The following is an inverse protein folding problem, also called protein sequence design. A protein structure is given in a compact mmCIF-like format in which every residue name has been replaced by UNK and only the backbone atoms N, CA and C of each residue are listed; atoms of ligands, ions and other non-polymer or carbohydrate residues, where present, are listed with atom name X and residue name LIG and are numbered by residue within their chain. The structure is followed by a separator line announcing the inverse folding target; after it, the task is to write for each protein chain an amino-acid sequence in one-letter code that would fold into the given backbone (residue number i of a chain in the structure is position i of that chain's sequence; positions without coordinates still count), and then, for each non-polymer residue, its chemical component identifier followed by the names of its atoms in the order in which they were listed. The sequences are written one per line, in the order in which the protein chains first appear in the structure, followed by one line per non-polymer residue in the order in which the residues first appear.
data_IF_349914028275
#
_entry.id   IF_349914028275
#
_cell.length_a   1.000
_cell.length_b   1.000
_cell.length_c   1.000
_cell.angle_alpha   90.00
_cell.angle_beta   90.00
_cell.angle_gamma   90.00
#
_symmetry.space_group_name_H-M   'P 1'
#
loop_
_entity.id
_entity.type
_entity.pdbx_description
1 polymer ?
#
# COMPACT_ATOMS: atom_id res chain seq x y z
N UNK A 1 0.72 15.54 -12.50
CA UNK A 1 -0.53 15.31 -11.54
C UNK A 1 -2.29 16.02 -11.29
N UNK A 2 -3.13 15.69 -11.55
CA UNK A 2 -4.74 15.97 -11.40
C UNK A 2 -4.62 17.01 -9.80
N UNK A 3 -5.67 17.71 -10.40
CA UNK A 3 -5.99 18.82 -9.22
C UNK A 3 -6.27 17.73 -7.73
N UNK A 4 -7.45 17.43 -8.12
CA UNK A 4 -8.20 16.56 -7.15
C UNK A 4 -6.99 15.36 -6.53
N UNK A 5 -6.37 15.06 -7.06
CA UNK A 5 -5.20 14.49 -6.45
C UNK A 5 -4.27 14.47 -5.63
N UNK A 6 -4.29 16.48 -6.26
CA UNK A 6 -3.12 17.42 -5.20
C UNK A 6 -3.96 17.79 -4.01
N UNK A 7 -5.18 17.55 -4.09
CA UNK A 7 -5.92 18.57 -2.66
C UNK A 7 -6.18 17.15 -1.70
N UNK A 8 -6.33 15.84 -2.40
CA UNK A 8 -6.34 14.70 -1.30
C UNK A 8 -5.00 14.29 -0.43
N UNK A 9 -3.27 14.51 -1.47
CA UNK A 9 -2.43 14.59 -0.60
C UNK A 9 -1.99 15.69 0.24
N UNK A 10 -2.54 17.42 -0.03
CA UNK A 10 -2.30 17.93 0.78
C UNK A 10 -3.30 17.88 2.24
N UNK A 11 -4.70 17.50 1.85
CA UNK A 11 -5.08 16.89 3.37
C UNK A 11 -4.02 15.79 4.07
N UNK A 12 -3.74 14.82 3.50
CA UNK A 12 -3.04 13.64 4.27
C UNK A 12 -1.97 14.03 4.75
N UNK A 13 -1.13 15.04 3.73
CA UNK A 13 0.32 15.57 4.51
C UNK A 13 -0.29 16.79 5.45
N UNK A 14 -1.20 17.07 6.15
CA UNK A 14 -1.82 17.97 6.86
C UNK A 14 -2.15 17.24 8.01
N UNK A 15 -2.52 16.06 7.79
CA UNK A 15 -2.72 14.83 8.97
C UNK A 15 -2.15 13.79 8.96
N UNK A 16 -0.51 13.65 8.33
CA UNK A 16 0.24 12.79 8.45
C UNK A 16 0.85 12.12 9.55
N UNK A 17 0.75 13.21 10.57
CA UNK A 17 1.63 12.71 12.03
C UNK A 17 0.42 12.23 13.06
N UNK A 18 -0.81 13.10 12.86
CA UNK A 18 -2.14 12.83 13.72
C UNK A 18 -2.72 11.45 13.73
N UNK A 19 -2.59 10.72 12.79
CA UNK A 19 -2.72 9.51 12.15
C UNK A 19 -2.30 8.45 11.84
N UNK A 20 -1.67 7.20 12.25
CA UNK A 20 -1.22 6.49 11.72
C UNK A 20 -1.42 5.67 10.57
N UNK A 21 -3.01 5.71 10.34
CA UNK A 21 -3.54 4.77 9.84
C UNK A 21 -4.78 5.97 8.80
N UNK A 22 -4.46 6.12 7.24
CA UNK A 22 -5.66 6.68 6.93
C UNK A 22 -6.28 5.88 5.63
N UNK A 23 -7.40 5.78 5.35
CA UNK A 23 -8.25 5.29 4.47
C UNK A 23 -9.30 5.99 3.28
N UNK A 24 -8.77 5.65 2.15
CA UNK A 24 -9.05 6.47 1.08
C UNK A 24 -10.06 5.44 -0.26
N UNK A 25 -11.54 6.20 0.09
CA UNK A 25 -12.41 5.86 -0.52
C UNK A 25 -12.58 6.21 -1.75
N UNK A 26 -13.56 5.74 -2.70
CA UNK A 26 -13.74 5.69 -3.58
C UNK A 26 -14.38 4.67 -4.87
N UNK A 27 -14.60 5.31 -5.93
CA UNK A 27 -15.04 4.34 -6.59
C UNK A 27 -14.39 3.80 -7.86
N UNK A 28 -14.56 2.91 -8.24
CA UNK A 28 -13.59 1.66 -8.92
C UNK A 28 -12.85 2.94 -10.08
N UNK A 29 -11.88 2.80 -10.85
CA UNK A 29 -11.41 3.80 -12.02
C UNK A 29 -11.42 4.84 -11.67
N UNK A 30 -11.44 5.32 -10.50
CA UNK A 30 -11.12 6.79 -9.82
C UNK A 30 -10.12 7.71 -9.62
N UNK A 31 -9.29 6.69 -10.12
CA UNK A 31 -7.19 6.80 -10.22
C UNK A 31 -6.79 6.81 -8.62
N UNK A 32 -7.43 5.58 -7.82
CA UNK A 32 -6.54 5.81 -6.26
C UNK A 32 -5.42 5.21 -6.61
N UNK A 33 -5.40 4.09 -7.65
CA UNK A 33 -4.08 3.36 -7.72
C UNK A 33 -2.92 4.02 -8.09
N UNK A 34 -3.56 5.23 -8.75
CA UNK A 34 -2.36 6.10 -9.51
C UNK A 34 -2.22 7.07 -8.31
N UNK A 35 -2.59 7.75 -7.40
CA UNK A 35 -2.83 8.50 -6.09
C UNK A 35 -1.63 7.83 -5.46
N UNK A 36 -2.08 6.37 -4.88
CA UNK A 36 -0.76 5.27 -4.47
C UNK A 36 0.17 5.16 -5.11
N UNK A 37 0.61 5.26 -5.91
CA UNK A 37 1.97 5.42 -6.58
C UNK A 37 2.92 6.96 -6.35
N UNK A 38 1.71 7.59 -6.44
CA UNK A 38 2.39 9.04 -6.31
C UNK A 38 2.45 9.59 -5.17
N UNK A 39 1.95 9.25 -4.21
CA UNK A 39 2.41 9.21 -2.97
C UNK A 39 3.45 8.57 -2.13
N UNK A 40 3.71 7.32 -2.80
CA UNK A 40 4.79 6.47 -2.52
C UNK A 40 6.41 7.04 -3.34
N UNK A 41 5.97 7.80 -4.30
CA UNK A 41 7.04 8.43 -4.89
C UNK A 41 7.49 9.47 -4.36
N UNK A 42 6.65 10.33 -3.82
CA UNK A 42 6.90 11.68 -3.05
C UNK A 42 7.42 10.94 -1.55
N UNK A 43 6.83 10.14 -0.65
CA UNK A 43 7.28 9.71 0.28
C UNK A 43 9.04 8.94 -0.08
N UNK A 44 9.22 8.31 -1.17
CA UNK A 44 10.85 8.20 -1.23
C UNK A 44 11.55 8.93 -1.23
N UNK A 45 10.94 10.11 -2.29
CA UNK A 45 11.61 11.69 -2.80
C UNK A 45 12.24 12.42 -1.56
N UNK A 46 11.37 12.41 -0.57
CA UNK A 46 11.78 13.13 0.87
C UNK A 46 13.17 12.69 1.52
N UNK A 47 13.23 11.65 1.23
CA UNK A 47 14.40 10.95 2.11
C UNK A 47 15.12 9.75 1.41
N UNK A 48 16.00 9.42 0.64
CA UNK A 48 16.67 8.77 0.27
C UNK A 48 16.42 6.92 1.19
N UNK A 49 16.47 7.18 2.49
CA UNK A 49 16.03 6.26 3.10
C UNK A 49 14.95 5.50 3.42
N UNK A 50 14.11 6.49 2.87
CA UNK A 50 12.42 5.71 3.02
C UNK A 50 12.07 4.90 2.59
N UNK A 51 11.45 4.04 3.26
CA UNK A 51 10.90 2.72 2.31
C UNK A 51 9.58 2.45 2.63
N UNK A 52 8.63 1.86 0.93
CA UNK A 52 7.52 2.10 1.07
C UNK A 52 7.35 0.50 0.26
N UNK A 53 6.28 -0.14 1.18
CA UNK A 53 5.48 -1.66 0.97
C UNK A 53 3.90 -1.24 0.65
N UNK A 54 4.22 -1.79 -0.72
CA UNK A 54 2.81 -1.75 -2.02
C UNK A 54 2.39 -3.05 -1.81
N UNK A 55 1.57 -3.26 -1.34
CA UNK A 55 0.36 -4.57 -1.10
C UNK A 55 -0.25 -4.40 -2.25
N UNK A 56 -0.49 -5.05 -3.29
CA UNK A 56 -2.00 -4.81 -4.52
C UNK A 56 -2.51 -6.23 -4.10
N UNK A 57 -4.05 -5.87 -4.12
CA UNK A 57 -4.86 -7.33 -4.26
C UNK A 57 -5.32 -6.96 -5.65
N UNK A 58 -5.65 -8.40 -5.78
CA UNK A 58 -5.46 -8.79 -6.91
C UNK A 58 -7.18 -10.04 -7.42
N UNK A 59 -7.95 -9.71 -7.01
CA UNK A 59 -9.06 -10.65 -7.61
C UNK A 59 -8.92 -11.96 -8.22
N UNK A 60 -8.03 -12.34 -9.57
CA UNK A 60 -7.40 -13.49 -9.59
C UNK A 60 -6.80 -14.35 -8.53
N UNK A 61 -6.07 -13.70 -7.63
CA UNK A 61 -5.44 -14.11 -6.17
C UNK A 61 -5.79 -14.15 -5.02
N UNK A 62 -7.25 -13.66 -4.61
CA UNK A 62 -7.90 -13.57 -3.18
C UNK A 62 -7.25 -15.19 -2.72
N UNK A 63 -7.50 -16.20 -3.27
CA UNK A 63 -7.41 -17.63 -2.92
C UNK A 63 -6.02 -17.92 -2.50
N UNK A 64 -4.69 -17.01 -2.95
CA UNK A 64 -3.56 -17.26 -2.50
C UNK A 64 -2.88 -16.70 -1.59
N UNK A 65 -2.96 -17.46 -0.57
CA UNK A 65 -1.93 -17.20 0.89
C UNK A 65 -1.24 -15.90 0.90
N UNK A 66 -1.49 -15.09 1.45
CA UNK A 66 -0.41 -13.85 1.60
C UNK A 66 0.16 -13.44 0.08
N UNK A 67 -0.64 -13.46 -0.79
CA UNK A 67 -0.06 -12.95 -2.18
C UNK A 67 0.53 -11.72 -2.39
N UNK A 68 0.22 -10.71 -1.76
CA UNK A 68 -0.16 -9.43 -2.21
C UNK A 68 2.04 -9.13 -1.13
N UNK A 69 1.72 -9.80 -0.16
CA UNK A 69 3.13 -9.42 1.02
C UNK A 69 4.11 -10.34 0.20
N UNK A 70 3.86 -11.48 -0.37
CA UNK A 70 4.76 -12.54 -1.13
C UNK A 70 5.56 -11.47 -2.29
N UNK A 71 4.83 -11.02 -3.22
CA UNK A 71 4.83 -10.01 -4.42
C UNK A 71 6.14 -8.76 -3.82
N UNK A 72 5.13 -8.37 -3.33
CA UNK A 72 5.74 -7.03 -2.96
C UNK A 72 7.32 -7.32 -1.96
N UNK A 73 7.59 -8.17 -1.02
CA UNK A 73 8.44 -8.62 -0.83
C UNK A 73 9.64 -8.91 -1.85
N UNK A 74 9.07 -10.17 -2.96
CA UNK A 74 9.66 -10.54 -3.98
C UNK A 74 10.55 -9.41 -4.42
N UNK A 75 9.67 -8.41 -4.72
CA UNK A 75 10.55 -7.42 -6.01
C UNK A 75 11.73 -6.35 -4.93
N UNK A 76 11.21 -5.94 -3.72
CA UNK A 76 11.85 -5.37 -3.17
C UNK A 76 13.05 -6.23 -2.36
N UNK A 77 13.48 -7.58 -2.45
CA UNK A 77 14.83 -8.19 -1.74
C UNK A 77 15.70 -8.26 -3.28
N UNK A 78 14.54 -8.36 -4.23
CA UNK A 78 15.17 -8.87 -5.17
C UNK A 78 15.93 -7.24 -5.99
N UNK A 79 15.29 -5.85 -5.77
CA UNK A 79 16.18 -5.22 -5.90
C UNK A 79 17.20 -5.11 -4.89
N UNK A 80 17.30 -4.86 -3.52
CA UNK A 80 18.53 -5.21 -2.76
C UNK A 80 19.23 -6.25 -2.54
N UNK A 81 18.80 -7.01 -3.35
CA UNK A 81 20.14 -8.43 -3.63
C UNK A 81 20.95 -8.06 -4.90
N UNK A 82 20.70 -7.05 -5.96
CA UNK A 82 20.84 -6.85 -7.37
C UNK A 82 21.78 -5.10 -7.12
N UNK A 83 21.79 -4.69 -5.81
CA UNK A 83 22.32 -3.36 -5.33
C UNK A 83 23.59 -4.07 -4.64
N UNK A 84 23.40 -5.34 -4.15
CA UNK A 84 24.41 -5.71 -3.28
C UNK A 84 25.43 -6.47 -4.19
N UNK A 85 25.22 -7.12 -5.10
CA UNK A 85 25.94 -7.92 -6.01
C UNK A 85 27.13 -6.30 -6.84
N UNK A 86 26.52 -5.73 -7.11
CA UNK A 86 27.40 -4.49 -7.50
C UNK A 86 28.86 -4.26 -6.91
N UNK A 87 28.35 -4.36 -5.34
CA UNK A 87 29.12 -4.09 -4.12
C UNK A 87 30.32 -5.37 -3.41
N UNK A 88 30.46 -6.41 -4.37
CA UNK A 88 31.19 -7.53 -3.09
C UNK A 88 30.46 -8.21 -2.29
N UNK A 89 29.83 -8.79 -2.75
CA UNK A 89 29.42 -9.80 -1.35
C UNK A 89 30.13 -10.47 -0.37
N UNK A 90 30.54 -10.05 0.53
CA UNK A 90 30.68 -10.34 1.36
C UNK A 90 30.04 -11.51 2.31
N UNK A 91 30.15 -12.31 2.61
CA UNK A 91 29.50 -13.49 3.24
C UNK A 91 28.76 -13.05 4.66
N UNK A 92 29.07 -12.37 4.74
CA UNK A 92 28.22 -11.18 5.89
C UNK A 92 26.93 -11.09 6.01
N UNK A 93 26.48 -10.45 4.86
CA UNK A 93 25.28 -10.00 4.67
C UNK A 93 24.26 -11.13 4.42
N UNK A 94 24.11 -12.46 4.62
CA UNK A 94 23.25 -13.36 4.80
C UNK A 94 23.11 -14.18 6.38
N UNK A 95 24.26 -13.44 7.33
CA UNK A 95 24.49 -13.98 8.50
C UNK A 95 23.70 -12.45 9.14
N UNK A 96 23.35 -11.24 8.79
CA UNK A 96 22.45 -10.24 9.47
C UNK A 96 20.82 -10.67 9.20
N UNK A 97 20.44 -11.20 8.33
CA UNK A 97 19.13 -11.42 8.24
C UNK A 97 18.86 -12.11 9.68
N UNK A 98 18.34 -12.45 10.72
CA UNK A 98 17.96 -13.00 11.50
C UNK A 98 17.37 -13.82 11.54
N UNK A 99 17.87 -15.07 11.93
CA UNK A 99 17.16 -16.35 12.06
C UNK A 99 16.17 -16.05 12.61
N UNK A 100 15.46 -16.97 12.33
CA UNK A 100 13.99 -17.33 13.41
C UNK A 100 13.89 -17.77 14.54
N UNK A 101 15.09 -18.15 14.95
CA UNK A 101 15.33 -18.49 16.34
C UNK A 101 15.76 -17.20 16.85
N UNK A 102 16.99 -16.37 16.62
CA UNK A 102 17.26 -15.16 17.09
C UNK A 102 15.70 -13.92 17.60
N UNK A 103 15.02 -14.45 16.47
CA UNK A 103 14.11 -13.11 16.50
C UNK A 103 12.73 -13.76 17.59
N UNK A 104 12.62 -14.77 17.49
CA UNK A 104 11.78 -16.12 18.57
C UNK A 104 12.45 -15.68 19.81
N UNK A 105 13.92 -15.49 20.41
CA UNK A 105 13.86 -15.30 21.80
C UNK A 105 14.05 -13.85 21.89
N UNK A 106 14.03 -12.79 20.96
CA UNK A 106 13.91 -11.49 21.26
C UNK A 106 12.65 -11.18 21.92
N UNK A 107 11.14 -12.00 20.86
CA UNK A 107 10.10 -12.16 21.36
C UNK A 107 9.14 -12.31 22.71
N UNK A 108 10.16 -13.93 22.72
CA UNK A 108 10.18 -14.13 24.17
C UNK A 108 10.76 -13.43 25.15
N UNK A 109 11.68 -13.05 24.95
CA UNK A 109 12.13 -11.86 26.27
C UNK A 109 10.98 -10.92 26.25
N UNK A 110 10.49 -10.43 24.93
CA UNK A 110 9.59 -8.92 25.17
C UNK A 110 8.27 -9.47 25.83
N UNK A 111 7.98 -10.38 25.44
CA UNK A 111 6.49 -10.83 25.50
C UNK A 111 6.44 -11.13 26.93
N UNK A 112 7.32 -11.42 28.12
CA UNK A 112 6.84 -12.04 28.71
C UNK A 112 6.21 -10.57 30.03
N UNK A 113 6.16 -9.54 29.45
CA UNK A 113 6.04 -8.40 30.00
C UNK A 113 4.23 -8.40 29.57
N UNK A 114 3.67 -9.05 28.71
CA UNK A 114 1.95 -8.51 27.93
C UNK A 114 1.38 -9.55 28.25
N UNK A 115 0.18 -9.39 29.48
CA UNK A 115 -0.44 -9.81 29.85
C UNK A 115 -1.77 -10.63 29.21
N UNK A 116 -2.02 -11.63 29.03
CA UNK A 116 -3.37 -12.53 28.59
C UNK A 116 -3.86 -12.51 27.07
N UNK A 117 -4.15 -11.43 26.45
CA UNK A 117 -4.48 -11.79 25.19
C UNK A 117 -3.61 -11.66 24.19
N UNK A 118 -2.35 -11.17 24.05
CA UNK A 118 -1.45 -11.03 23.45
C UNK A 118 -0.66 -12.70 23.14
N UNK A 119 -0.76 -13.20 24.19
CA UNK A 119 0.33 -14.58 24.33
C UNK A 119 -0.77 -15.59 23.22
N UNK A 120 -1.87 -15.46 22.96
CA UNK A 120 -2.84 -16.23 21.98
C UNK A 120 -2.16 -15.98 20.44
N UNK A 121 -2.06 -14.33 20.37
CA UNK A 121 -1.82 -14.01 19.05
C UNK A 121 -0.25 -14.23 18.75
N UNK A 122 0.67 -14.25 20.05
CA UNK A 122 1.77 -14.18 19.88
C UNK A 122 2.30 -16.05 19.42
N UNK A 123 1.77 -16.99 20.55
CA UNK A 123 1.96 -18.22 20.02
C UNK A 123 1.41 -18.62 18.42
N UNK A 124 0.32 -18.04 17.90
CA UNK A 124 -0.52 -18.37 16.69
C UNK A 124 0.87 -17.87 15.33
N UNK A 125 1.58 -16.53 16.03
CA UNK A 125 2.46 -16.20 15.03
C UNK A 125 3.97 -16.97 14.64
N UNK A 126 3.90 -17.82 15.89
CA UNK A 126 5.37 -18.16 16.27
C UNK A 126 5.22 -19.65 15.65
N UNK A 127 3.85 -20.36 15.60
CA UNK A 127 3.22 -21.26 15.05
C UNK A 127 3.26 -21.63 13.38
N UNK A 128 3.31 -20.37 12.80
CA UNK A 128 3.09 -20.24 11.88
C UNK A 128 4.30 -19.49 11.25
N UNK A 129 5.54 -20.09 10.64
CA UNK A 129 6.63 -20.03 9.71
C UNK A 129 6.62 -18.98 8.76
N UNK A 130 5.38 -19.35 8.29
CA UNK A 130 5.02 -17.99 7.09
C UNK A 130 4.97 -17.04 7.42
N UNK A 131 4.19 -16.18 8.18
CA UNK A 131 3.56 -15.09 8.64
C UNK A 131 4.89 -14.51 9.76
N UNK A 132 5.85 -15.34 10.06
CA UNK A 132 6.82 -14.58 10.52
C UNK A 132 8.10 -14.55 9.96
N UNK A 133 8.14 -14.95 8.67
CA UNK A 133 9.28 -14.89 7.52
C UNK A 133 8.91 -13.59 7.24
N UNK A 134 7.55 -13.60 6.53
CA UNK A 134 7.18 -12.14 6.12
C UNK A 134 7.32 -10.93 7.27
N UNK A 135 7.22 -10.88 8.20
CA UNK A 135 7.34 -9.73 8.84
C UNK A 135 8.67 -9.97 9.71
N UNK A 136 9.47 -10.69 9.30
CA UNK A 136 11.24 -10.62 9.60
C UNK A 136 11.83 -9.90 8.37
N UNK A 137 11.35 -10.33 6.84
CA UNK A 137 11.81 -9.79 6.12
C UNK A 137 11.53 -7.76 5.65
N UNK A 138 9.94 -8.09 5.97
CA UNK A 138 9.40 -6.38 6.34
C UNK A 138 10.43 -5.36 7.13
N UNK A 139 10.80 -6.00 8.28
CA UNK A 139 11.30 -5.56 9.39
C UNK A 139 13.00 -5.46 8.76
N UNK A 140 13.34 -6.22 9.01
CA UNK A 140 14.62 -6.26 7.96
C UNK A 140 14.91 -5.14 6.77
N UNK A 141 13.79 -4.74 6.03
CA UNK A 141 13.91 -3.72 5.01
C UNK A 141 13.65 -2.53 5.46
N UNK A 142 12.97 -2.43 6.69
CA UNK A 142 12.17 -1.07 7.16
C UNK A 142 13.67 -0.79 8.33
N UNK A 143 14.66 -1.68 8.79
CA UNK A 143 15.62 -1.32 9.48
C UNK A 143 15.71 0.43 9.74
N UNK A 144 15.61 0.95 10.82
CA UNK A 144 16.09 2.34 10.74
C UNK A 144 15.52 3.11 9.97
N UNK A 145 14.37 3.20 9.55
CA UNK A 145 13.77 4.17 8.81
C UNK A 145 12.59 4.31 8.52
N UNK A 146 11.81 5.61 8.02
CA UNK A 146 10.54 5.47 8.32
C UNK A 146 10.02 4.75 7.22
N UNK A 147 8.98 4.03 6.95
CA UNK A 147 8.18 3.39 6.24
C UNK A 147 6.66 3.94 5.91
N UNK A 148 6.18 3.19 5.01
CA UNK A 148 4.71 3.48 4.33
C UNK A 148 4.29 2.07 3.93
N UNK A 149 3.55 1.70 4.64
CA UNK A 149 2.45 0.44 3.70
C UNK A 149 1.39 0.90 3.42
N UNK A 150 1.40 1.10 1.84
CA UNK A 150 0.40 1.19 0.94
C UNK A 150 -0.53 0.22 0.32
N UNK A 151 -2.02 -0.20 0.78
CA UNK A 151 -2.46 -1.08 0.53
C UNK A 151 -3.59 -1.11 -0.43
N UNK A 152 -3.03 -0.92 -1.79
CA UNK A 152 -4.66 -0.82 -3.08
C UNK A 152 -5.26 -2.18 -2.97
N UNK A 153 -6.56 -1.18 -3.69
CA UNK A 153 -7.29 -2.76 -3.95
C UNK A 153 -7.69 -3.54 -2.65
N UNK A 154 -7.95 -3.36 -1.81
CA UNK A 154 -7.64 -3.94 -0.42
C UNK A 154 -8.96 -4.65 -0.32
N UNK A 155 -10.19 -4.55 -0.98
CA UNK A 155 -11.43 -5.68 -1.43
C UNK A 155 -10.92 -7.30 -1.98
N UNK A 156 -9.33 -6.77 -2.38
CA UNK A 156 -8.80 -8.31 -3.31
C UNK A 156 -8.00 -9.12 -2.65
N UNK A 157 -7.74 -8.22 -1.55
CA UNK A 157 -7.09 -9.27 -0.65
C UNK A 157 -7.12 -10.46 -0.09
N UNK A 158 -6.60 -11.20 -0.12
CA UNK A 158 -6.64 -12.86 0.03
C UNK A 158 -6.95 -12.40 2.17
N UNK A 159 -7.75 -13.55 2.19
CA UNK A 159 -8.17 -13.34 3.68
C UNK A 159 -6.75 -13.68 5.31
N UNK A 160 -5.61 -14.71 4.40
CA UNK A 160 -4.30 -14.47 5.05
C UNK A 160 -3.27 -12.84 5.62
N UNK A 161 -3.38 -12.58 4.19
CA UNK A 161 -2.94 -11.12 3.92
C UNK A 161 -3.79 -10.10 4.81
N UNK A 162 -5.10 -10.20 5.12
CA UNK A 162 -6.21 -8.99 6.20
C UNK A 162 -5.78 -9.74 7.48
N UNK A 163 -5.65 -11.23 8.14
CA UNK A 163 -5.37 -11.32 9.04
C UNK A 163 -3.72 -11.25 9.28
N UNK A 164 -2.91 -11.26 8.64
CA UNK A 164 -1.21 -10.56 8.92
C UNK A 164 -1.31 -9.28 9.13
N UNK A 165 -2.10 -8.18 7.95
CA UNK A 165 -2.25 -7.08 8.27
C UNK A 165 -2.91 -6.51 9.65
N UNK A 166 -4.17 -7.21 10.17
CA UNK A 166 -4.47 -6.67 11.29
C UNK A 166 -3.44 -7.12 12.52
N UNK A 167 -2.92 -7.75 12.23
CA UNK A 167 -1.74 -8.47 13.52
C UNK A 167 -0.38 -7.19 13.29
N UNK A 168 -0.05 -7.14 12.34
CA UNK A 168 0.59 -6.15 12.13
C UNK A 168 0.42 -4.90 12.78
N UNK A 169 -0.65 -4.34 12.57
CA UNK A 169 -1.33 -3.20 13.27
C UNK A 169 -1.48 -2.91 14.69
N UNK A 170 -2.05 -4.19 15.61
CA UNK A 170 -2.41 -4.57 16.37
C UNK A 170 -0.56 -4.70 17.54
N UNK A 171 0.21 -5.26 16.59
CA UNK A 171 1.82 -5.56 17.18
C UNK A 171 2.52 -4.22 17.31
N UNK A 172 2.24 -3.47 16.30
CA UNK A 172 2.36 -1.51 16.40
C UNK A 172 2.23 -0.94 17.54
N UNK A 173 1.58 -1.14 18.59
CA UNK A 173 1.03 -0.31 19.72
C UNK A 173 1.71 -0.95 21.16
N UNK A 174 2.57 -2.47 20.54
CA UNK A 174 3.09 -3.11 21.96
C UNK A 174 4.80 -2.49 21.57
N UNK A 175 5.19 -3.06 22.83
CA UNK A 175 6.43 -2.81 23.18
C UNK A 175 7.59 -3.27 22.00
N UNK A 176 7.13 -4.56 20.94
CA UNK A 176 7.64 -4.65 19.47
C UNK A 176 7.24 -4.02 18.30
N UNK A 177 8.11 -2.42 18.99
CA UNK A 177 7.86 -1.48 17.99
C UNK A 177 8.89 -1.19 16.90
N UNK A 178 8.37 -2.08 15.82
CA UNK A 178 9.01 -2.47 14.27
C UNK A 178 8.22 -1.67 13.44
N UNK A 179 6.61 -1.29 13.60
CA UNK A 179 6.39 -0.59 12.92
C UNK A 179 5.96 0.78 13.53
N UNK A 180 6.45 1.08 14.80
CA UNK A 180 5.89 2.69 14.98
C UNK A 180 5.75 3.63 14.71
N UNK A 181 7.06 3.93 13.43
CA UNK A 181 7.17 4.71 12.77
C UNK A 181 6.60 4.56 11.47
N UNK A 182 5.76 3.60 11.14
CA UNK A 182 5.25 2.75 10.05
C UNK A 182 3.48 3.59 10.27
N UNK A 183 3.55 3.98 8.47
CA UNK A 183 2.12 5.04 7.99
C UNK A 183 1.38 3.95 7.38
N UNK A 184 0.22 3.65 7.48
CA UNK A 184 -0.64 2.16 6.33
C UNK A 184 -1.70 3.46 5.64
N UNK A 185 -1.83 3.35 4.70
CA UNK A 185 -2.83 3.99 3.68
C UNK A 185 -3.31 2.61 2.62
N UNK A 186 -4.83 2.56 3.59
CA UNK A 186 -5.64 1.66 2.58
C UNK A 186 -6.73 2.64 1.58
N UNK A 187 -6.35 1.79 0.33
CA UNK A 187 -7.34 2.27 -0.82
C UNK A 187 -8.28 1.29 -1.04
N UNK A 188 -9.46 1.68 -0.95
CA UNK A 188 -10.47 0.67 -0.85
C UNK A 188 -11.66 1.22 -2.08
N UNK A 189 -12.31 0.65 -2.70
CA UNK A 189 -13.51 0.47 -3.59
C UNK A 189 -15.16 0.43 -3.05
N UNK A 190 -15.76 1.88 -3.21
CA UNK A 190 -16.70 1.52 -2.34
C UNK A 190 -17.95 0.61 -2.54
N UNK A 191 -17.77 0.34 -4.16
CA UNK A 191 -18.56 -0.65 -4.55
C UNK A 191 -18.86 -2.04 -4.61
N UNK A 192 -17.71 -2.20 -4.35
CA UNK A 192 -16.94 -3.69 -4.04
C UNK A 192 -16.72 -3.93 -2.84
N UNK A 193 -17.21 -3.63 -2.13
CA UNK A 193 -16.57 -3.73 -0.62
C UNK A 193 -17.54 -4.76 0.34
N UNK A 194 -18.50 -5.28 0.03
CA UNK A 194 -19.67 -5.75 1.16
C UNK A 194 -18.34 -7.11 2.15
N UNK A 195 -17.65 -7.85 1.58
CA UNK A 195 -16.57 -8.92 2.58
C UNK A 195 -16.59 -8.10 3.29
N UNK A 196 -15.51 -7.48 3.52
CA UNK A 196 -13.93 -6.63 4.42
C UNK A 196 -14.95 -5.56 4.91
N UNK A 197 -16.31 -5.47 5.15
CA UNK A 197 -16.82 -4.07 5.83
C UNK A 197 -16.52 -4.55 7.60
N UNK A 198 -16.71 -5.87 7.64
CA UNK A 198 -16.36 -6.13 8.86
C UNK A 198 -14.90 -6.08 9.86
N UNK A 199 -13.53 -5.95 8.75
CA UNK A 199 -12.63 -5.95 9.41
C UNK A 199 -12.07 -3.80 9.30
N UNK A 200 -12.44 -3.46 7.77
CA UNK A 200 -12.54 -1.93 7.50
C UNK A 200 -13.10 -1.35 9.19
N UNK A 201 -14.48 -2.18 9.40
CA UNK A 201 -15.57 -1.69 10.87
C UNK A 201 -14.37 -1.66 11.88
N UNK A 202 -13.73 -2.45 12.04
CA UNK A 202 -12.73 -2.87 13.39
C UNK A 202 -11.73 -2.18 13.17
N UNK A 203 -10.63 -1.68 12.57
CA UNK A 203 -9.34 -1.04 12.21
C UNK A 203 -9.88 0.38 12.73
N UNK A 204 -11.54 0.83 12.00
CA UNK A 204 -12.11 2.42 12.40
C UNK A 204 -11.95 2.30 13.79
N UNK A 205 -12.79 1.46 14.39
CA UNK A 205 -13.09 1.37 16.01
C UNK A 205 -11.69 1.43 16.72
N UNK A 206 -10.96 0.91 16.59
CA UNK A 206 -9.62 0.99 17.23
C UNK A 206 -8.70 1.69 16.83
N UNK A 207 -8.62 2.30 15.89
CA UNK A 207 -7.39 3.49 15.53
C UNK A 207 -8.04 4.44 15.59
N UNK A 208 -7.66 5.81 15.91
CA UNK A 208 -7.55 6.65 14.93
C UNK A 208 -7.50 7.10 13.55
N UNK A 209 -8.23 6.81 12.63
CA UNK A 209 -7.63 6.09 11.09
C UNK A 209 -8.69 7.67 10.70
N UNK A 210 -7.75 8.23 9.89
CA UNK A 210 -8.57 9.17 9.15
C UNK A 210 -9.08 9.02 7.57
N UNK A 211 -10.18 9.56 7.39
CA UNK A 211 -10.96 8.99 6.37
C UNK A 211 -11.02 10.23 5.27
N UNK A 212 -10.87 9.57 4.05
CA UNK A 212 -10.45 10.53 2.73
C UNK A 212 -11.85 10.03 1.49
N UNK A 213 -12.56 10.90 1.10
CA UNK A 213 -13.24 10.47 -0.30
C UNK A 213 -12.74 10.89 -1.22
N UNK A 214 -12.10 9.73 -2.14
CA UNK A 214 -11.76 10.59 -3.63
C UNK A 214 -13.24 10.31 -4.43
N UNK A 215 -13.20 11.63 -4.87
CA UNK A 215 -14.79 11.87 -5.32
C UNK A 215 -14.57 11.81 -6.78
N UNK A 216 -16.20 11.18 -7.96
CA UNK A 216 -15.80 11.11 -9.30
C UNK A 216 -15.31 12.33 -9.80
N UNK A 217 -14.41 11.91 -10.75
CA UNK A 217 -14.18 12.58 -11.88
C UNK A 217 -14.83 13.61 -12.61
N UNK A 218 -14.88 15.00 -12.14
CA UNK A 218 -16.03 15.60 -12.86
C UNK A 218 -15.10 16.24 -14.79
N UNK A 219 -15.87 16.56 -15.50
CA UNK A 219 -15.81 17.12 -17.05
C UNK A 219 -14.47 17.98 -16.81
N UNK A 220 -14.38 18.84 -16.19
CA UNK A 220 -12.57 19.81 -15.67
C UNK A 220 -11.91 18.68 -15.22
N UNK A 221 -11.91 17.53 -14.27
CA UNK A 221 -10.97 16.88 -14.10
C UNK A 221 -10.11 16.23 -15.03
N UNK A 222 -11.29 15.61 -16.16
CA UNK A 222 -10.87 15.04 -17.63
C UNK A 222 -10.54 15.59 -18.23
N UNK A 223 -11.02 16.87 -18.23
CA UNK A 223 -10.32 17.56 -19.57
C UNK A 223 -8.40 18.07 -18.90
N UNK A 224 -8.53 18.51 -17.42
CA UNK A 224 -6.86 17.83 -16.89
C UNK A 224 -6.34 17.02 -17.18
N UNK A 225 -6.89 15.55 -17.00
CA UNK A 225 -6.27 14.50 -17.50
C UNK A 225 -6.08 14.33 -18.68
N UNK A 226 -7.06 14.91 -19.54
CA UNK A 226 -6.64 14.42 -20.99
C UNK A 226 -5.44 15.00 -21.71
N UNK A 227 -5.70 16.59 -20.80
CA UNK A 227 -4.01 17.30 -21.44
C UNK A 227 -2.45 16.76 -20.58
N UNK A 228 -2.85 15.95 -19.18
CA UNK A 228 -1.54 15.11 -19.06
C UNK A 228 -1.29 14.48 -19.83
N UNK A 229 -2.29 13.68 -20.42
CA UNK A 229 -1.73 12.46 -21.64
C UNK A 229 -1.62 12.79 -22.92
N UNK A 230 -2.07 13.97 -23.22
CA UNK A 230 -2.33 14.06 -25.01
C UNK A 230 -0.96 15.05 -25.13
N UNK A 231 -0.05 14.70 -25.57
CA UNK A 231 1.33 15.90 -25.73
C UNK A 231 1.44 16.31 -27.10
N UNK A 232 0.06 15.78 -28.09
CA UNK A 232 0.47 16.22 -28.95
C UNK A 232 -1.04 16.47 -30.31
N UNK A 233 -2.07 16.55 -29.95
CA UNK A 233 -3.12 16.63 -30.62
C UNK A 233 -4.01 17.75 -30.15
N UNK A 234 -4.55 18.55 -30.82
CA UNK A 234 -5.89 19.18 -29.98
C UNK A 234 -6.75 18.55 -30.67
N UNK A 235 -7.45 17.74 -29.56
CA UNK A 235 -8.62 17.12 -29.69
C UNK A 235 -10.19 17.83 -29.69
N UNK A 236 -11.12 17.49 -30.96
CA UNK A 236 -12.03 18.25 -30.85
C UNK A 236 -12.77 18.18 -29.93
N UNK A 237 -13.84 19.02 -29.11
CA UNK A 237 -14.50 18.99 -27.99
C UNK A 237 -15.53 18.11 -28.30
N UNK A 238 -16.15 17.86 -29.41
CA UNK A 238 -17.18 16.50 -29.55
C UNK A 238 -16.49 15.49 -29.36
N UNK A 239 -15.21 15.04 -29.59
CA UNK A 239 -14.58 13.99 -29.10
C UNK A 239 -14.52 13.63 -27.75
N UNK A 240 -13.99 14.70 -27.20
CA UNK A 240 -13.88 15.20 -26.11
C UNK A 240 -14.95 14.67 -25.16
N UNK A 241 -15.89 15.09 -25.90
CA UNK A 241 -17.26 14.83 -24.30
C UNK A 241 -17.58 13.37 -24.84
N UNK A 242 -17.23 12.59 -26.24
CA UNK A 242 -17.42 10.91 -26.07
C UNK A 242 -16.30 10.28 -25.70
N UNK A 243 -15.10 10.71 -25.21
CA UNK A 243 -14.23 9.96 -24.47
C UNK A 243 -14.25 10.27 -23.12
N UNK A 244 -15.13 11.28 -22.59
CA UNK A 244 -15.71 11.18 -21.32
C UNK A 244 -16.91 10.14 -21.23
N UNK A 245 -17.77 10.53 -21.91
CA UNK A 245 -18.70 9.41 -21.39
C UNK A 245 -18.39 7.97 -21.67
N UNK A 246 -17.97 7.73 -22.37
CA UNK A 246 -17.25 6.47 -22.82
C UNK A 246 -16.25 5.63 -21.49
N UNK A 247 -15.33 7.14 -20.77
CA UNK A 247 -14.51 6.47 -20.03
C UNK A 247 -15.10 6.49 -18.48
N UNK A 248 -16.26 7.28 -18.75
CA UNK A 248 -16.88 7.17 -16.95
C UNK A 248 -16.09 7.58 -16.31
N UNK A 249 -15.20 8.60 -16.04
CA UNK A 249 -14.16 9.15 -15.42
C UNK A 249 -12.95 8.45 -14.92
N UNK A 250 -12.87 6.94 -15.59
CA UNK A 250 -11.28 6.16 -15.18
C UNK A 250 -10.45 6.29 -15.93
N UNK A 251 -9.69 6.39 -15.20
CA UNK A 251 -8.15 7.53 -15.52
C UNK A 251 -7.42 6.14 -16.70
N UNK A 252 -7.69 5.26 -16.63
CA UNK A 252 -6.85 3.99 -17.34
C UNK A 252 -7.48 3.87 -18.61
N UNK A 253 -8.96 3.48 -18.89
CA UNK A 253 -9.53 3.85 -19.85
C UNK A 253 -9.30 5.40 -20.71
N UNK A 254 -9.46 6.17 -20.04
CA UNK A 254 -8.74 7.84 -20.76
C UNK A 254 -7.19 7.60 -21.24
N UNK A 255 -6.74 6.98 -20.01
CA UNK A 255 -5.16 6.83 -21.12
C UNK A 255 -5.33 6.23 -22.18
N UNK A 256 -5.49 4.73 -22.24
CA UNK A 256 -5.54 3.84 -23.36
C UNK A 256 -6.66 4.24 -24.47
N UNK A 257 -7.49 5.11 -24.14
CA UNK A 257 -7.77 5.77 -25.58
C UNK A 257 -7.47 7.13 -25.76
N UNK A 258 -6.50 7.64 -25.30
CA UNK A 258 -5.54 8.89 -26.26
C UNK A 258 -4.33 8.18 -26.63
N UNK A 259 -3.68 6.73 -26.17
CA UNK A 259 -2.49 6.17 -26.61
C UNK A 259 -2.87 6.10 -27.81
N UNK A 260 -3.86 4.70 -28.17
CA UNK A 260 -4.39 4.84 -29.56
C UNK A 260 -4.76 5.93 -30.18
N UNK A 261 -5.82 6.82 -30.30
CA UNK A 261 -5.30 7.68 -31.07
C UNK A 261 -4.43 8.41 -31.10
N UNK A 262 -3.25 8.64 -30.38
CA UNK A 262 -2.01 8.98 -30.68
C UNK A 262 -1.25 8.06 -31.69
N UNK A 263 -1.26 6.44 -31.53
CA UNK A 263 -0.65 5.84 -32.49
C UNK A 263 -1.44 5.76 -33.85
N UNK A 264 -2.18 5.97 -34.07
CA UNK A 264 -3.56 5.86 -35.20
C UNK A 264 -3.13 7.30 -36.08
N UNK A 265 -2.69 8.51 -35.49
CA UNK A 265 -1.76 9.28 -36.76
C UNK A 265 -1.18 9.44 -36.70
#
# INVERSE_FOLDING_TARGET
MLTIQKNIIDELNAEWNDSEIHIIYGKSGCGKSYLAQEIIAQFQAEQSKNIAFYLQGDSLCENREYYAFKECLSDKLDKYYKKIDNKKLTSNIIKEIPTAGEFLNFLYENAMFAKDKKQEQLSYILDNSTEMDIILKMRFLAQSRKSLVVVDNFQYLDIKSIELLNIILEFRKSSFAFFKDTIFLLFITTDESQTQESFINKILKREKANKYYFPDMEYSDFLEALNEFDNKKDIDEHIKKIIYKLSSGHLEVIKNIVKKINSSG
#
